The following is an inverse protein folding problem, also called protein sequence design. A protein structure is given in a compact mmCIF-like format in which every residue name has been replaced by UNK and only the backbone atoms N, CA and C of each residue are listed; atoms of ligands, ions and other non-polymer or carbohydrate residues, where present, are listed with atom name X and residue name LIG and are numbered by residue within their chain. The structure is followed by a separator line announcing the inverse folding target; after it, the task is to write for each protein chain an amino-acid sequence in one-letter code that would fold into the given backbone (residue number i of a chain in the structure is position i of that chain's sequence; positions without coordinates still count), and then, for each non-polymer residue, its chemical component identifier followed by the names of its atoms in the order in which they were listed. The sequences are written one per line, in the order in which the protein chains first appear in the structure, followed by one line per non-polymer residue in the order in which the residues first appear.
data_IF_625708982303
#
_entry.id   IF_625708982303
#
_cell.length_a   1.000
_cell.length_b   1.000
_cell.length_c   1.000
_cell.angle_alpha   90.00
_cell.angle_beta   90.00
_cell.angle_gamma   90.00
#
_symmetry.space_group_name_H-M   'P 1'
#
loop_
_entity.id
_entity.type
_entity.pdbx_description
1 polymer ?
#
# COMPACT_ATOMS: atom_id res chain seq x y z
N UNK A 1 4.88 25.53 17.14
CA UNK A 1 3.52 24.73 15.71
C UNK A 1 3.44 23.72 17.12
N UNK A 2 3.06 23.44 18.18
CA UNK A 2 2.52 22.70 19.39
C UNK A 2 1.88 21.49 18.22
N UNK A 3 0.57 21.77 17.18
CA UNK A 3 -0.07 20.51 16.57
C UNK A 3 0.23 19.52 15.83
N UNK A 4 1.94 19.90 15.00
CA UNK A 4 2.64 18.73 14.70
C UNK A 4 3.24 18.07 15.29
N UNK A 5 4.12 18.38 16.83
CA UNK A 5 4.40 17.90 17.69
C UNK A 5 3.41 17.17 18.27
N UNK A 6 2.78 17.14 18.74
CA UNK A 6 1.66 16.56 19.45
C UNK A 6 0.83 15.50 19.02
N UNK A 7 0.64 14.97 17.89
CA UNK A 7 0.10 14.30 16.84
C UNK A 7 -0.98 14.39 16.76
N UNK A 8 -1.68 15.84 16.65
CA UNK A 8 -3.05 16.50 16.53
C UNK A 8 -3.24 15.89 15.32
N UNK A 9 -2.76 15.47 13.67
CA UNK A 9 -3.09 15.29 12.80
C UNK A 9 -3.81 13.77 12.62
N UNK A 10 -3.70 12.93 13.62
CA UNK A 10 -4.20 11.65 13.90
C UNK A 10 -5.61 12.25 14.14
N UNK A 11 -5.86 12.99 14.63
CA UNK A 11 -7.72 13.03 14.91
C UNK A 11 -8.53 14.13 14.17
N UNK A 12 -7.88 14.59 13.04
CA UNK A 12 -8.93 15.25 12.06
C UNK A 12 -9.28 14.36 11.71
N UNK A 13 -11.15 14.62 11.48
CA UNK A 13 -11.56 13.49 10.89
C UNK A 13 -11.71 13.36 9.22
N UNK A 14 -11.65 14.91 8.53
CA UNK A 14 -10.84 14.76 7.10
C UNK A 14 -9.93 13.96 6.79
N UNK A 15 -8.68 13.95 7.59
CA UNK A 15 -7.46 13.16 7.05
C UNK A 15 -7.57 11.73 7.02
N UNK A 16 -8.71 11.25 8.64
CA UNK A 16 -8.71 9.69 8.69
C UNK A 16 -9.58 9.75 7.38
N UNK A 17 -10.85 10.19 6.99
CA UNK A 17 -11.85 10.02 5.69
C UNK A 17 -11.11 10.08 4.47
N UNK A 18 -10.05 10.81 4.31
CA UNK A 18 -9.29 10.65 2.89
C UNK A 18 -8.37 9.84 2.75
N UNK A 19 -7.51 9.37 4.29
CA UNK A 19 -6.65 8.00 4.39
C UNK A 19 -7.22 6.78 4.34
N UNK A 20 -8.72 6.54 4.41
CA UNK A 20 -9.09 5.51 4.75
C UNK A 20 -10.11 5.02 3.55
N UNK A 21 -10.47 6.32 2.47
CA UNK A 21 -10.67 6.08 1.24
C UNK A 21 -9.84 5.61 0.32
N UNK A 22 -8.72 6.23 0.62
CA UNK A 22 -7.41 6.28 0.01
C UNK A 22 -6.91 4.05 0.27
N UNK A 23 -6.84 4.08 1.31
CA UNK A 23 -6.66 2.73 1.72
C UNK A 23 -7.66 1.53 1.31
N UNK A 24 -8.85 1.74 0.93
CA UNK A 24 -10.00 0.79 0.56
C UNK A 24 -9.52 0.77 -0.91
N UNK A 25 -9.04 1.81 -1.81
CA UNK A 25 -8.54 1.62 -3.30
C UNK A 25 -7.47 1.51 -3.40
N UNK A 26 -6.64 1.30 -2.87
CA UNK A 26 -4.91 0.86 -2.47
C UNK A 26 -5.20 -0.93 -2.27
N UNK A 27 -6.43 -1.22 -1.47
CA UNK A 27 -6.59 -2.25 -1.06
C UNK A 27 -6.98 -2.84 -2.48
N UNK A 28 -7.81 -2.49 -2.99
CA UNK A 28 -8.40 -2.99 -4.07
C UNK A 28 -7.49 -2.94 -5.42
N UNK A 29 -6.76 -2.27 -5.59
CA UNK A 29 -5.90 -2.33 -6.36
C UNK A 29 -5.06 -3.49 -6.44
N UNK A 30 -4.36 -3.15 -5.22
CA UNK A 30 -3.28 -4.70 -4.58
C UNK A 30 -3.79 -5.97 -4.81
N UNK A 31 -5.07 -6.39 -4.72
CA UNK A 31 -5.96 -7.33 -4.89
C UNK A 31 -6.05 -7.58 -6.36
N UNK A 32 -6.64 -6.71 -7.05
CA UNK A 32 -6.60 -6.91 -8.97
C UNK A 32 -5.68 -6.45 -9.11
N UNK A 33 -4.32 -6.30 -9.02
CA UNK A 33 -2.83 -6.77 -9.51
C UNK A 33 -2.17 -7.67 -9.03
N UNK A 34 -2.79 -8.45 -7.95
CA UNK A 34 -2.80 -10.08 -7.57
C UNK A 34 -3.44 -10.83 -8.57
N UNK A 35 -4.56 -10.77 -8.31
CA UNK A 35 -5.40 -11.36 -9.05
C UNK A 35 -4.88 -11.01 -10.97
N UNK A 36 -4.50 -9.77 -11.04
CA UNK A 36 -4.07 -10.08 -12.80
C UNK A 36 -3.03 -10.76 -12.58
N UNK A 37 -1.95 -10.89 -11.99
CA UNK A 37 -1.31 -11.58 -12.09
C UNK A 37 -0.95 -13.12 -12.50
N UNK A 38 -1.76 -13.84 -11.53
CA UNK A 38 -2.52 -15.35 -11.65
C UNK A 38 -2.73 -15.58 -12.69
N UNK A 39 -4.03 -14.72 -12.88
CA UNK A 39 -4.74 -14.82 -14.28
C UNK A 39 -4.15 -14.75 -15.64
N UNK A 40 -2.58 -14.05 -15.97
CA UNK A 40 -1.36 -13.84 -16.43
C UNK A 40 -0.61 -15.24 -16.49
N UNK A 41 -0.24 -15.34 -15.17
CA UNK A 41 1.17 -15.85 -15.39
C UNK A 41 1.18 -16.48 -13.91
N UNK A 42 2.15 -17.61 -13.49
CA UNK A 42 2.32 -18.39 -12.38
C UNK A 42 3.63 -17.96 -11.47
N UNK A 43 4.25 -18.32 -10.04
CA UNK A 43 4.66 -17.93 -9.39
C UNK A 43 6.55 -19.12 -10.78
N UNK A 44 5.21 -19.75 -11.55
CA UNK A 44 6.90 -20.79 -12.15
C UNK A 44 7.58 -19.30 -13.46
N UNK A 45 9.06 -19.08 -13.59
CA UNK A 45 9.86 -18.53 -14.66
C UNK A 45 9.10 -18.83 -16.02
N UNK A 46 8.94 -20.23 -16.21
CA UNK A 46 8.48 -20.60 -17.12
C UNK A 46 7.46 -20.04 -18.11
N UNK A 47 6.42 -19.69 -17.08
CA UNK A 47 5.33 -18.99 -17.33
C UNK A 47 5.12 -17.68 -17.74
N UNK A 48 6.49 -16.89 -16.88
CA UNK A 48 6.53 -15.67 -17.43
C UNK A 48 7.38 -15.19 -18.94
N UNK A 49 7.83 -16.19 -19.13
CA UNK A 49 8.81 -16.48 -20.43
C UNK A 49 8.03 -17.01 -21.61
N UNK A 50 7.31 -17.64 -21.42
CA UNK A 50 5.56 -18.52 -22.20
C UNK A 50 5.14 -16.69 -22.60
N UNK A 51 4.67 -16.39 -20.87
CA UNK A 51 3.85 -14.67 -21.65
C UNK A 51 4.68 -13.67 -22.37
N UNK A 52 5.84 -13.17 -22.15
CA UNK A 52 6.49 -12.57 -22.52
C UNK A 52 7.34 -12.63 -24.39
N UNK A 53 7.28 -13.82 -24.36
CA UNK A 53 8.10 -14.12 -25.54
C UNK A 53 6.68 -14.94 -26.41
N UNK A 54 5.83 -15.21 -25.97
CA UNK A 54 4.85 -16.11 -26.79
C UNK A 54 5.05 -17.41 -26.19
N UNK A 55 3.77 -18.18 -27.04
CA UNK A 55 3.65 -18.95 -27.26
C UNK A 55 3.12 -19.56 -28.35
N UNK A 56 3.38 -20.15 -29.28
CA UNK A 56 2.68 -21.41 -30.54
C UNK A 56 1.81 -22.04 -29.99
N UNK A 57 2.19 -23.28 -29.44
CA UNK A 57 0.69 -23.64 -28.96
C UNK A 57 -0.12 -23.43 -28.47
N UNK A 58 -0.39 -22.16 -27.60
CA UNK A 58 -1.36 -21.27 -26.75
C UNK A 58 -2.41 -20.06 -28.18
N UNK A 59 -1.35 -20.21 -29.22
CA UNK A 59 -1.41 -19.12 -30.42
C UNK A 59 -1.54 -17.69 -29.71
N UNK A 60 -0.40 -17.62 -28.43
CA UNK A 60 -0.38 -16.10 -27.85
C UNK A 60 1.25 -15.70 -28.61
N UNK A 61 0.45 -14.82 -29.31
CA UNK A 61 1.85 -14.07 -29.81
C UNK A 61 3.15 -13.48 -28.83
N UNK A 62 4.42 -12.93 -29.17
CA UNK A 62 5.16 -12.62 -28.47
C UNK A 62 4.73 -10.80 -27.79
N UNK A 63 4.76 -10.61 -26.84
CA UNK A 63 4.50 -8.82 -26.37
C UNK A 63 5.02 -8.41 -27.28
N UNK A 64 4.50 -6.98 -27.92
CA UNK A 64 5.24 -5.93 -28.78
C UNK A 64 5.91 -4.97 -28.01
N UNK A 65 6.66 -4.25 -28.69
CA UNK A 65 7.50 -3.36 -27.79
C UNK A 65 6.58 -1.72 -27.55
N UNK A 66 5.73 -1.59 -28.57
CA UNK A 66 4.88 -0.66 -28.40
C UNK A 66 4.20 -0.89 -26.85
N UNK A 67 3.37 -1.99 -27.09
CA UNK A 67 2.54 -2.56 -26.14
C UNK A 67 3.93 -2.19 -24.59
N UNK A 68 4.59 -3.21 -24.43
CA UNK A 68 5.22 -2.89 -23.48
C UNK A 68 5.86 -1.60 -22.72
N UNK A 69 5.96 -0.88 -24.07
CA UNK A 69 6.16 0.79 -23.60
C UNK A 69 4.57 1.52 -23.29
N UNK A 70 4.12 1.52 -23.56
CA UNK A 70 2.76 1.94 -22.86
C UNK A 70 2.41 1.25 -22.11
N UNK A 71 2.26 -0.18 -21.35
CA UNK A 71 2.39 -0.31 -19.82
C UNK A 71 3.68 0.10 -18.88
N UNK A 72 4.85 0.18 -19.60
CA UNK A 72 5.71 0.79 -18.72
C UNK A 72 5.78 1.87 -18.35
N UNK A 73 5.09 3.05 -19.65
CA UNK A 73 4.80 4.43 -19.13
C UNK A 73 3.56 5.06 -18.34
N UNK A 74 2.94 4.02 -18.17
CA UNK A 74 1.67 4.17 -16.93
C UNK A 74 1.73 3.51 -15.87
N UNK A 75 2.62 2.29 -15.72
CA UNK A 75 3.24 1.70 -14.14
C UNK A 75 4.29 2.59 -13.82
N UNK A 76 5.16 3.09 -14.27
CA UNK A 76 5.87 3.70 -13.60
C UNK A 76 5.82 5.36 -13.16
N UNK A 77 4.69 5.88 -13.73
CA UNK A 77 3.86 7.20 -13.32
C UNK A 77 3.09 6.84 -12.71
N UNK A 78 3.09 5.86 -12.47
CA UNK A 78 1.58 5.33 -10.98
C UNK A 78 2.29 4.46 -9.67
N UNK A 79 3.07 4.18 -10.05
CA UNK A 79 3.92 3.14 -9.23
C UNK A 79 5.01 4.43 -8.41
N UNK A 80 5.68 5.59 -9.21
CA UNK A 80 6.26 6.79 -8.28
C UNK A 80 5.60 6.90 -7.07
N UNK A 81 4.27 7.51 -7.88
CA UNK A 81 2.55 8.39 -6.96
C UNK A 81 2.67 7.33 -5.68
N UNK A 82 1.97 6.10 -5.57
CA UNK A 82 1.71 5.06 -5.12
C UNK A 82 2.97 4.58 -4.12
N UNK A 83 4.22 4.34 -4.44
CA UNK A 83 5.13 4.37 -3.50
C UNK A 83 5.64 5.67 -2.93
N UNK A 84 5.39 6.86 -3.29
CA UNK A 84 5.87 8.08 -2.70
C UNK A 84 4.60 8.13 -1.41
N UNK A 85 3.24 8.18 -1.69
CA UNK A 85 2.40 7.99 -0.60
C UNK A 85 2.59 7.38 0.48
N UNK A 86 2.79 5.52 0.05
CA UNK A 86 2.74 4.75 1.28
C UNK A 86 3.97 4.99 1.83
N UNK A 87 5.30 5.34 1.08
CA UNK A 87 6.60 5.01 1.88
C UNK A 87 6.44 6.25 3.09
N UNK A 88 6.16 8.11 2.25
CA UNK A 88 6.16 8.35 2.77
C UNK A 88 5.23 8.68 4.40
N UNK A 89 4.04 8.36 4.57
CA UNK A 89 3.47 8.03 5.63
C UNK A 89 4.45 7.15 6.66
N UNK A 90 5.01 6.07 6.05
CA UNK A 90 6.57 4.97 6.91
C UNK A 90 7.17 6.38 8.38
N UNK A 91 7.21 7.20 7.32
CA UNK A 91 8.30 8.30 7.90
C UNK A 91 8.12 8.38 9.38
N UNK A 92 6.72 8.57 9.18
CA UNK A 92 5.50 9.21 10.88
C UNK A 92 5.41 7.71 11.32
N UNK A 93 6.10 6.39 11.27
CA UNK A 93 5.37 5.30 11.83
C UNK A 93 6.76 5.27 13.18
N UNK A 94 6.12 4.70 14.35
CA UNK A 94 6.92 4.47 15.22
C UNK A 94 7.92 3.08 14.75
N UNK A 95 8.95 3.01 13.82
CA UNK A 95 9.88 2.20 13.60
C UNK A 95 11.33 2.59 13.29
N UNK A 96 12.34 1.47 13.73
CA UNK A 96 13.68 2.00 13.92
C UNK A 96 13.75 2.42 12.56
N UNK A 97 15.04 3.18 12.20
CA UNK A 97 15.49 4.34 10.94
C UNK A 97 15.69 3.03 9.82
N UNK A 98 16.71 1.56 10.56
CA UNK A 98 16.79 0.90 9.18
C UNK A 98 16.12 0.52 8.56
N UNK A 99 14.74 -0.21 9.48
CA UNK A 99 13.53 -0.89 8.90
C UNK A 99 12.97 -0.18 7.88
N UNK A 100 12.50 1.85 8.35
CA UNK A 100 11.96 2.57 7.20
C UNK A 100 12.98 2.68 6.06
N UNK A 101 14.73 2.48 6.10
CA UNK A 101 15.03 2.81 4.82
C UNK A 101 15.12 0.92 4.55
N UNK A 102 15.05 0.19 5.06
CA UNK A 102 14.56 -1.26 3.91
C UNK A 102 13.55 -0.92 3.70
N UNK A 103 12.38 -0.64 3.95
CA UNK A 103 10.94 -0.92 3.23
C UNK A 103 11.23 0.28 2.03
N UNK A 104 11.66 1.21 1.98
CA UNK A 104 11.37 2.13 1.12
C UNK A 104 12.05 1.60 0.13
N UNK A 105 13.64 1.37 0.21
CA UNK A 105 14.35 0.79 -1.00
C UNK A 105 13.78 -0.39 -1.41
N UNK A 106 13.14 -1.37 -0.61
CA UNK A 106 12.17 -2.93 -1.12
C UNK A 106 11.23 -2.22 -1.60
N UNK A 107 10.88 -1.09 -1.32
CA UNK A 107 9.23 -0.70 -2.32
C UNK A 107 9.94 0.17 -3.97
N UNK A 108 10.75 0.66 -3.50
CA UNK A 108 11.14 1.30 -5.22
C UNK A 108 12.37 0.02 -5.88
N UNK A 109 12.78 -0.49 -5.16
CA UNK A 109 13.72 -1.40 -6.03
C UNK A 109 12.48 -2.77 -6.70
N UNK A 110 11.63 -3.38 -5.79
CA UNK A 110 10.69 -3.99 -6.36
C UNK A 110 10.11 -3.70 -7.33
N UNK A 111 9.45 -2.76 -7.09
CA UNK A 111 8.63 -1.86 -8.05
C UNK A 111 9.37 -1.63 -9.54
N UNK A 112 10.38 -1.02 -9.58
CA UNK A 112 11.84 -0.86 -10.89
C UNK A 112 11.64 -2.72 -11.26
N UNK A 113 11.97 -3.09 -10.38
CA UNK A 113 12.45 -4.69 -11.03
C UNK A 113 10.89 -5.01 -11.78
N UNK A 114 10.22 -5.13 -10.77
CA UNK A 114 8.80 -5.70 -11.77
C UNK A 114 9.19 -5.36 -13.35
N UNK A 115 9.13 -4.02 -13.76
CA UNK A 115 8.46 -3.17 -14.79
C UNK A 115 10.20 -4.01 -15.85
N UNK A 116 11.52 -3.73 -15.00
CA UNK A 116 12.44 -4.01 -16.19
C UNK A 116 12.57 -5.25 -16.28
N UNK A 117 12.32 -6.05 -15.61
CA UNK A 117 11.87 -7.84 -15.53
C UNK A 117 11.71 -8.29 -17.07
N UNK A 118 10.52 -7.49 -16.86
CA UNK A 118 9.55 -7.74 -18.91
C UNK A 118 10.23 -7.44 -19.91
N UNK A 119 10.68 -6.35 -19.52
CA UNK A 119 11.92 -5.79 -20.81
C UNK A 119 13.23 -7.07 -21.35
N UNK A 120 13.87 -7.65 -20.29
CA UNK A 120 14.63 -8.55 -19.62
C UNK A 120 14.38 -9.79 -20.13
N UNK A 121 13.42 -10.38 -20.26
CA UNK A 121 12.98 -11.70 -20.17
C UNK A 121 12.51 -11.66 -21.61
N UNK A 122 12.03 -10.35 -22.50
CA UNK A 122 11.55 -10.30 -23.64
C UNK A 122 13.00 -9.83 -24.80
N UNK A 123 14.34 -9.05 -24.07
CA UNK A 123 14.93 -8.89 -25.02
C UNK A 123 16.18 -9.02 -24.97
N UNK A 124 16.53 -9.37 -23.56
CA UNK A 124 17.99 -9.96 -23.03
C UNK A 124 18.07 -11.56 -22.99
N UNK A 125 17.50 -11.97 -22.25
CA UNK A 125 17.38 -13.66 -21.60
C UNK A 125 16.19 -14.19 -20.42
N UNK A 126 15.85 -15.46 -21.45
CA UNK A 126 14.73 -16.08 -20.38
C UNK A 126 14.81 -16.09 -18.91
N UNK A 127 15.89 -16.22 -18.29
CA UNK A 127 16.77 -16.29 -16.97
C UNK A 127 16.30 -15.24 -15.89
N UNK A 128 15.86 -13.68 -17.09
CA UNK A 128 15.72 -12.32 -16.03
C UNK A 128 13.87 -12.70 -15.66
N UNK A 129 13.11 -14.25 -15.73
CA UNK A 129 12.16 -14.35 -15.60
C UNK A 129 12.01 -14.42 -14.22
N UNK A 130 12.59 -15.26 -13.59
CA UNK A 130 13.01 -15.28 -12.16
C UNK A 130 13.31 -13.79 -11.12
N UNK A 131 14.00 -12.70 -11.67
CA UNK A 131 13.72 -11.44 -11.31
C UNK A 131 12.40 -10.91 -11.38
N UNK A 132 11.33 -11.39 -12.39
CA UNK A 132 9.94 -11.03 -12.32
C UNK A 132 9.52 -11.27 -11.29
N UNK A 133 8.92 -12.99 -11.11
CA UNK A 133 8.93 -13.26 -9.92
C UNK A 133 9.06 -12.61 -8.02
N UNK A 134 10.75 -12.70 -8.14
CA UNK A 134 11.01 -12.45 -7.09
C UNK A 134 11.02 -10.67 -7.07
N UNK A 135 10.71 -10.20 -7.54
CA UNK A 135 10.46 -8.49 -7.68
C UNK A 135 8.72 -8.53 -7.74
N UNK A 136 8.38 -9.39 -8.44
CA UNK A 136 6.87 -9.47 -7.86
C UNK A 136 5.97 -9.89 -6.53
N UNK A 137 6.67 -10.60 -5.72
CA UNK A 137 6.45 -10.87 -4.51
C UNK A 137 6.95 -9.93 -3.61
N UNK A 138 8.02 -9.53 -3.58
CA UNK A 138 8.64 -8.82 -2.73
C UNK A 138 7.82 -7.43 -2.65
N UNK A 139 7.26 -7.19 -4.13
CA UNK A 139 6.60 -5.72 -4.23
C UNK A 139 4.99 -5.79 -3.58
N UNK A 140 4.58 -7.40 -4.03
CA UNK A 140 3.55 -7.38 -2.99
C UNK A 140 2.99 -7.73 -1.93
N UNK A 141 4.38 -8.53 -1.23
CA UNK A 141 4.28 -8.43 0.40
C UNK A 141 4.95 -6.42 0.80
N UNK A 142 5.35 -6.02 0.14
CA UNK A 142 5.82 -4.46 0.54
C UNK A 142 4.41 -3.94 0.73
N UNK A 143 3.50 -3.51 -0.20
CA UNK A 143 2.60 -3.04 -0.44
C UNK A 143 1.31 -3.69 0.91
N UNK A 144 1.26 -4.65 0.91
CA UNK A 144 0.58 -5.49 2.23
C UNK A 144 0.73 -4.93 3.24
N UNK A 145 2.17 -4.71 3.39
CA UNK A 145 2.82 -4.32 4.86
C UNK A 145 2.43 -2.99 4.77
N UNK A 146 2.85 -2.06 3.98
CA UNK A 146 2.70 -0.64 3.72
C UNK A 146 0.91 -0.54 4.45
N UNK A 147 0.48 -1.38 3.92
CA UNK A 147 -1.58 -0.73 3.50
C UNK A 147 -2.01 -1.66 5.23
N UNK A 148 -1.06 -2.76 5.50
CA UNK A 148 -1.04 -2.78 6.96
C UNK A 148 -0.52 -2.20 8.10
N UNK A 149 0.28 -1.25 7.88
CA UNK A 149 1.03 0.41 8.69
C UNK A 149 -0.23 1.31 8.68
N UNK A 150 -0.69 1.62 7.50
CA UNK A 150 -1.91 2.24 7.60
C UNK A 150 -2.40 2.35 8.25
N UNK A 151 -3.49 0.61 7.87
CA UNK A 151 -4.83 0.67 8.62
C UNK A 151 -4.74 0.29 9.93
N UNK A 152 -3.21 -0.11 10.51
CA UNK A 152 -2.96 0.06 11.79
C UNK A 152 -2.93 1.73 12.47
N UNK A 153 -2.25 2.58 11.89
CA UNK A 153 -2.48 3.98 12.04
C UNK A 153 -3.85 4.13 12.35
N UNK A 154 -4.69 4.23 11.88
CA UNK A 154 -5.94 4.52 11.35
C UNK A 154 -6.84 4.08 12.89
N UNK A 155 -6.57 2.80 12.86
CA UNK A 155 -7.37 1.87 13.57
C UNK A 155 -7.03 2.31 14.99
N UNK A 156 -5.50 2.92 15.37
CA UNK A 156 -5.18 3.38 16.59
C UNK A 156 -5.86 5.23 16.65
N UNK A 157 -6.07 5.77 16.08
CA UNK A 157 -6.45 6.84 15.80
C UNK A 157 -8.34 6.74 16.26
N UNK A 158 -9.04 5.94 15.43
CA UNK A 158 -10.29 5.79 15.67
C UNK A 158 -10.75 5.43 16.96
N UNK A 159 -9.65 4.53 17.80
CA UNK A 159 -9.33 3.83 19.13
C UNK A 159 -9.25 5.14 20.51
N UNK A 160 -8.79 5.87 20.46
CA UNK A 160 -8.12 7.25 20.66
C UNK A 160 -9.30 7.92 21.10
N UNK A 161 -9.79 7.97 19.91
CA UNK A 161 -11.10 8.95 19.71
C UNK A 161 -11.92 8.97 20.86
N UNK A 162 -12.74 7.79 20.52
CA UNK A 162 -13.79 6.72 20.99
C UNK A 162 -13.42 6.54 22.49
N UNK A 163 -12.55 6.45 22.59
CA UNK A 163 -12.00 6.45 24.12
C UNK A 163 -12.34 8.20 25.11
N UNK A 164 -11.55 9.32 24.23
CA UNK A 164 -12.04 10.76 24.77
C UNK A 164 -13.60 10.69 24.80
N UNK A 165 -14.20 10.40 23.45
CA UNK A 165 -15.80 10.63 23.84
C UNK A 165 -16.23 9.84 25.16
N UNK A 166 -15.93 8.40 25.40
CA UNK A 166 -16.12 8.37 26.55
C UNK A 166 -16.04 8.94 28.09
N UNK A 167 -15.05 9.46 27.99
CA UNK A 167 -14.26 10.11 29.29
C UNK A 167 -15.26 11.44 29.45
N UNK A 168 -15.44 12.18 28.04
CA UNK A 168 -15.76 13.57 28.45
C UNK A 168 -17.37 12.91 28.35
N UNK A 169 -18.43 12.23 28.02
CA UNK A 169 -19.51 11.90 28.02
C UNK A 169 -19.90 11.62 29.92
N UNK A 170 -19.35 10.70 30.46
CA UNK A 170 -18.43 10.27 32.10
C UNK A 170 -18.84 11.18 33.06
N UNK A 171 -17.96 12.92 32.22
CA UNK A 171 -17.92 13.64 32.47
C UNK A 171 -19.12 14.64 32.70
N UNK A 172 -19.29 14.97 32.28
CA UNK A 172 -20.90 15.25 31.94
C UNK A 172 -22.18 14.64 32.46
N UNK A 173 -22.00 13.56 32.48
CA UNK A 173 -23.16 12.48 33.30
C UNK A 173 -23.07 12.79 34.52
N UNK A 174 -21.83 12.53 35.20
CA UNK A 174 -21.11 13.14 36.60
C UNK A 174 -21.73 14.29 37.21
N UNK A 175 -21.36 15.33 36.28
CA UNK A 175 -21.76 17.00 36.69
C UNK A 175 -23.65 17.08 36.75
N UNK A 176 -24.09 16.35 35.74
CA UNK A 176 -25.46 16.33 35.57
C UNK A 176 -26.42 15.81 37.01
N UNK A 177 -25.50 14.94 37.15
CA UNK A 177 -26.20 14.25 38.68
C UNK A 177 -25.87 14.54 39.48
N UNK A 178 -24.83 15.63 40.10
CA UNK A 178 -24.50 16.37 40.75
C UNK A 178 -25.22 17.37 40.93
N UNK A 179 -25.39 18.14 39.99
CA UNK A 179 -26.56 19.38 39.69
C UNK A 179 -28.03 18.59 40.31
N UNK A 180 -28.80 17.90 39.97
CA UNK A 180 -29.78 17.10 40.28
C UNK A 180 -29.83 17.06 41.57
N UNK A 181 -28.84 16.22 42.51
CA UNK A 181 -28.59 16.08 43.62
C UNK A 181 -28.72 16.95 44.66
N UNK A 182 -27.97 17.88 44.01
CA UNK A 182 -27.89 19.73 44.80
C UNK A 182 -29.26 20.49 44.93
N UNK A 183 -30.55 20.05 43.64
CA UNK A 183 -31.53 20.39 43.78
C UNK A 183 -32.45 19.98 44.41
N UNK A 184 -32.18 18.63 45.03
CA UNK A 184 -33.28 18.14 45.95
C UNK A 184 -33.48 19.22 47.20
N UNK A 185 -34.81 18.98 47.65
CA UNK A 185 -34.83 19.47 48.54
C UNK A 185 -35.05 19.00 50.08
#
# INVERSE_FOLDING_TARGET
MRYMQTGGFQNNPYMRLTLGLTLILLVVFTATNFMLYFAKMDLSPSSVVLYYNGNEEEFHPARSYQSMLEVTHGHLAMMALVMLLLTHLVVFAPMKRSSKIGVIVAAFASALGSEAAGWLVRFVHPDFAWLKVVSFVTLQGTLVFLLGILGGFLWSGWRRQKQLESIIIGEETEEELAEEEAHLP
#
